data_IF_061844465474
#
_entry.id   IF_061844465474
#
_cell.length_a   1.000
_cell.length_b   1.000
_cell.length_c   1.000
_cell.angle_alpha   90.00
_cell.angle_beta   90.00
_cell.angle_gamma   90.00
#
_symmetry.space_group_name_H-M   'P 1'
#
loop_
_entity.id
_entity.type
_entity.pdbx_description
1 polymer ?
#
# COMPACT_ATOMS: atom_id res chain seq x y z
N UNK A 1 -8.83 14.40 30.13
CA UNK A 1 -8.42 12.90 30.02
C UNK A 1 -9.04 12.38 29.11
N UNK A 2 -8.81 11.99 27.74
CA UNK A 2 -10.14 11.85 26.68
C UNK A 2 -10.60 10.47 27.15
N UNK A 3 -12.11 10.30 27.33
CA UNK A 3 -12.97 9.04 27.24
C UNK A 3 -12.83 8.15 26.12
N UNK A 4 -12.51 7.08 26.37
CA UNK A 4 -12.23 5.96 25.15
C UNK A 4 -11.56 4.94 25.22
N UNK A 5 -10.73 4.49 26.84
CA UNK A 5 -9.79 3.15 26.83
C UNK A 5 -10.44 2.82 28.36
N UNK A 6 -10.06 1.79 28.57
CA UNK A 6 -10.21 0.71 27.66
C UNK A 6 -10.98 -0.06 26.32
N UNK A 7 -9.91 -0.20 24.85
CA UNK A 7 -10.67 -0.68 23.75
C UNK A 7 -10.09 -2.16 23.90
N UNK A 8 -11.44 -3.66 23.06
CA UNK A 8 -10.98 -4.79 22.64
C UNK A 8 -11.36 -4.89 21.35
N UNK A 9 -10.79 -5.57 20.60
CA UNK A 9 -10.81 -5.71 19.22
C UNK A 9 -10.19 -7.92 19.13
N UNK A 10 -12.15 -8.64 19.52
CA UNK A 10 -11.83 -9.73 19.12
C UNK A 10 -11.56 -10.11 17.20
N UNK A 11 -10.39 -11.30 17.51
CA UNK A 11 -9.78 -10.68 15.71
C UNK A 11 -9.74 -12.32 15.54
N UNK A 12 -9.89 -12.87 14.56
CA UNK A 12 -10.08 -14.56 14.50
C UNK A 12 -8.65 -14.62 14.02
N UNK A 13 -7.97 -16.16 14.16
CA UNK A 13 -6.71 -15.89 14.38
C UNK A 13 -6.41 -16.26 13.01
N UNK A 14 -7.23 -16.78 12.00
CA UNK A 14 -7.48 -17.32 10.72
C UNK A 14 -8.19 -16.43 9.47
N UNK A 15 -7.71 -15.73 8.52
CA UNK A 15 -8.88 -15.06 7.50
C UNK A 15 -10.13 -16.20 6.93
N UNK A 16 -9.09 -17.18 6.74
CA UNK A 16 -9.91 -18.42 5.98
C UNK A 16 -10.56 -19.48 6.90
N UNK A 17 -10.25 -19.67 7.59
CA UNK A 17 -10.21 -21.04 8.94
C UNK A 17 -10.77 -20.28 10.32
N UNK A 18 -11.79 -20.20 10.63
CA UNK A 18 -12.89 -19.78 12.11
C UNK A 18 -12.56 -21.12 12.61
N UNK A 19 -12.00 -22.01 12.58
CA UNK A 19 -11.65 -23.09 13.60
C UNK A 19 -10.22 -22.75 14.53
N UNK A 20 -9.43 -22.02 13.67
CA UNK A 20 -8.30 -22.16 14.79
C UNK A 20 -8.34 -21.12 15.31
N UNK A 21 -9.91 -20.49 15.83
CA UNK A 21 -10.25 -19.50 17.12
C UNK A 21 -9.72 -17.78 16.77
N UNK A 22 -9.86 -17.70 17.86
CA UNK A 22 -9.82 -15.80 18.02
C UNK A 22 -9.32 -15.54 19.08
N UNK A 23 -8.24 -14.53 19.17
CA UNK A 23 -7.52 -13.93 20.17
C UNK A 23 -8.17 -12.67 20.39
N UNK A 24 -8.29 -11.87 21.75
CA UNK A 24 -8.61 -10.56 22.01
C UNK A 24 -7.19 -9.63 21.79
N UNK A 25 -7.21 -8.50 21.21
CA UNK A 25 -6.14 -7.35 21.46
C UNK A 25 -6.71 -6.44 22.03
N UNK A 26 -6.29 -5.85 23.08
CA UNK A 26 -6.64 -4.64 23.93
C UNK A 26 -5.98 -3.32 23.89
N UNK A 27 -5.92 -2.51 23.77
CA UNK A 27 -5.70 -1.26 23.80
C UNK A 27 -5.59 -0.28 25.30
N UNK A 28 -4.96 0.16 25.82
CA UNK A 28 -5.25 0.17 27.23
C UNK A 28 -5.38 1.99 27.18
N UNK A 29 -4.42 2.15 26.62
CA UNK A 29 -4.56 3.70 26.42
C UNK A 29 -4.00 4.40 25.07
N UNK A 30 -3.51 5.19 24.94
CA UNK A 30 -3.39 6.21 23.97
C UNK A 30 -1.58 5.81 22.97
N UNK A 31 -0.95 5.37 23.73
CA UNK A 31 0.75 4.84 23.28
C UNK A 31 -0.09 3.49 22.35
N UNK A 32 0.53 3.06 21.02
CA UNK A 32 0.67 2.27 20.50
C UNK A 32 2.35 1.94 19.55
N UNK A 33 2.72 0.93 19.02
CA UNK A 33 3.92 0.98 18.29
C UNK A 33 3.41 0.64 16.70
N UNK A 34 3.82 1.45 15.99
CA UNK A 34 4.09 0.75 14.75
C UNK A 34 5.50 0.54 13.98
N UNK A 35 5.63 -0.46 12.69
CA UNK A 35 6.88 -0.79 12.48
C UNK A 35 7.57 0.79 11.48
N UNK A 36 8.71 0.93 12.02
CA UNK A 36 9.17 2.49 11.00
C UNK A 36 9.38 2.50 9.79
N UNK A 37 8.86 1.35 9.55
CA UNK A 37 8.90 1.31 7.54
C UNK A 37 7.91 1.53 7.25
N UNK A 38 6.49 1.71 8.12
CA UNK A 38 5.38 2.19 8.21
C UNK A 38 5.07 3.35 8.26
N UNK A 39 6.07 4.89 8.28
CA UNK A 39 6.14 5.59 8.57
C UNK A 39 7.86 6.43 7.76
N UNK A 40 6.84 7.75 6.52
CA UNK A 40 8.15 8.18 6.35
C UNK A 40 8.30 9.77 6.20
N UNK A 41 9.00 10.49 6.18
CA UNK A 41 8.71 12.02 6.31
C UNK A 41 8.40 12.75 4.97
N UNK A 42 8.72 12.44 3.62
CA UNK A 42 8.56 12.77 2.48
C UNK A 42 7.60 11.47 2.38
N UNK A 43 5.98 12.35 1.90
CA UNK A 43 5.26 10.97 1.16
C UNK A 43 5.29 11.20 -0.43
N UNK A 44 5.33 10.08 -0.83
CA UNK A 44 5.27 9.77 -2.22
C UNK A 44 3.79 8.98 -3.03
N UNK A 45 3.64 9.42 -4.19
CA UNK A 45 2.49 8.79 -4.95
C UNK A 45 2.33 7.59 -5.41
N UNK A 46 3.84 6.59 -4.72
CA UNK A 46 3.41 5.22 -4.84
C UNK A 46 3.31 4.63 -3.24
N UNK A 47 3.99 5.76 -2.41
CA UNK A 47 3.82 5.19 -0.63
C UNK A 47 2.43 5.31 -0.42
N UNK A 48 2.09 3.82 0.26
CA UNK A 48 0.54 3.94 1.05
C UNK A 48 0.88 4.02 2.33
N UNK A 49 1.91 3.88 3.46
CA UNK A 49 1.69 3.95 4.76
C UNK A 49 1.74 5.70 5.21
N UNK A 50 2.45 5.51 6.53
CA UNK A 50 1.98 7.15 7.16
C UNK A 50 2.96 7.67 6.77
N UNK A 51 2.46 9.36 6.57
CA UNK A 51 2.79 10.97 6.69
C UNK A 51 2.89 11.73 7.13
N UNK A 52 3.49 12.45 7.32
CA UNK A 52 3.00 13.92 7.96
C UNK A 52 1.51 14.04 6.93
N UNK A 53 0.64 14.85 7.69
CA UNK A 53 -0.23 14.66 7.32
C UNK A 53 -1.86 14.12 6.60
N UNK A 54 -1.34 12.78 6.28
CA UNK A 54 -1.71 11.58 5.55
C UNK A 54 -2.20 10.69 6.66
N UNK A 55 -3.41 10.39 6.23
CA UNK A 55 -4.48 9.34 6.99
C UNK A 55 -3.79 7.69 6.29
N UNK A 56 -3.61 6.43 7.81
CA UNK A 56 -3.34 5.92 7.34
C UNK A 56 -4.75 4.47 8.22
N UNK A 57 -4.73 3.46 7.54
CA UNK A 57 -6.28 2.27 8.25
C UNK A 57 -5.32 1.97 9.31
N UNK A 58 -5.71 1.67 10.89
CA UNK A 58 -5.16 0.95 11.75
C UNK A 58 -6.04 -0.23 11.72
N UNK A 59 -5.11 -1.37 11.36
CA UNK A 59 -6.15 -2.49 11.00
C UNK A 59 -6.87 -2.92 12.35
N UNK A 60 -7.78 -4.07 12.43
CA UNK A 60 -9.12 -4.21 13.80
C UNK A 60 -9.38 -2.93 14.25
N UNK A 61 -8.86 -1.91 14.89
CA UNK A 61 -9.18 -0.75 15.13
C UNK A 61 -10.66 0.21 14.40
N UNK A 62 -10.68 -0.30 13.09
CA UNK A 62 -11.44 0.46 12.33
C UNK A 62 -10.96 2.27 12.18
N UNK A 63 -10.62 2.95 12.69
CA UNK A 63 -9.62 4.36 12.39
C UNK A 63 -9.15 4.43 11.66
N UNK A 64 -9.17 5.94 10.72
CA UNK A 64 -7.58 6.04 10.32
C UNK A 64 -6.57 7.14 11.34
N UNK A 65 -5.42 6.76 11.33
CA UNK A 65 -4.56 7.41 11.94
C UNK A 65 -4.16 8.83 10.79
N UNK A 66 -3.62 9.59 11.61
CA UNK A 66 -3.04 11.01 11.16
C UNK A 66 -1.95 11.28 11.94
N UNK A 67 -0.66 11.39 11.22
CA UNK A 67 0.26 12.02 12.25
C UNK A 67 -0.05 13.64 11.75
N UNK A 68 0.59 14.33 12.60
CA UNK A 68 0.38 16.05 13.04
C UNK A 68 1.90 16.36 13.32
N UNK A 69 2.31 16.11 14.31
CA UNK A 69 3.06 16.01 14.31
C UNK A 69 4.72 14.91 14.84
N UNK A 70 6.05 14.93 14.27
CA UNK A 70 6.80 14.32 14.23
C UNK A 70 8.07 14.35 15.22
N UNK A 71 8.11 13.86 16.18
CA UNK A 71 9.40 14.36 17.51
C UNK A 71 10.66 13.25 16.80
N UNK A 72 11.47 14.28 16.63
CA UNK A 72 13.23 13.82 16.74
C UNK A 72 13.78 14.12 17.15
N UNK A 73 15.06 13.23 17.74
CA UNK A 73 16.03 13.00 18.55
C UNK A 73 17.16 13.75 17.19
N UNK A 74 18.24 14.31 16.89
CA UNK A 74 18.72 14.49 15.57
C UNK A 74 17.73 14.21 14.81
N UNK A 75 18.88 13.09 13.73
CA UNK A 75 17.63 12.88 12.26
C UNK A 75 16.73 11.85 12.41
N UNK A 76 16.90 11.11 13.51
CA UNK A 76 15.96 10.16 14.06
C UNK A 76 14.52 10.16 14.44
N UNK A 77 13.83 9.82 13.70
CA UNK A 77 12.52 9.87 14.68
C UNK A 77 12.36 8.88 15.65
N UNK A 78 11.49 9.25 16.60
CA UNK A 78 11.88 8.68 18.06
C UNK A 78 10.17 8.65 18.24
N UNK A 79 9.12 9.45 17.82
CA UNK A 79 7.90 9.28 17.97
C UNK A 79 6.94 10.07 17.40
N UNK A 80 5.78 9.27 17.03
CA UNK A 80 4.58 10.53 16.09
C UNK A 80 4.14 10.66 17.26
N UNK A 81 3.13 12.11 17.59
CA UNK A 81 1.78 12.61 18.05
C UNK A 81 0.60 12.49 16.39
N UNK A 82 -0.11 11.42 16.83
CA UNK A 82 -1.19 11.02 15.86
C UNK A 82 -2.50 11.30 16.31
N UNK A 83 -2.72 11.89 15.89
CA UNK A 83 -4.99 12.10 16.25
C UNK A 83 -5.42 10.77 15.17
N UNK A 84 -6.72 9.80 15.71
CA UNK A 84 -7.16 8.88 15.33
C UNK A 84 -8.93 9.40 14.55
N UNK A 85 -8.90 9.68 13.43
CA UNK A 85 -10.59 9.85 13.05
C UNK A 85 -11.35 8.71 13.24
N UNK A 86 -11.90 8.68 13.45
CA UNK A 86 -13.31 7.34 13.39
C UNK A 86 -14.64 8.02 13.16
N UNK A 87 -14.27 9.06 12.58
CA UNK A 87 -15.90 9.75 11.89
C UNK A 87 -16.53 8.89 11.11
N UNK A 88 -17.59 8.49 10.53
CA UNK A 88 -18.54 8.10 10.02
C UNK A 88 -18.24 8.43 8.37
N UNK A 89 -17.89 9.43 8.08
CA UNK A 89 -17.50 10.24 6.96
C UNK A 89 -15.97 10.16 6.51
N UNK A 90 -15.22 10.08 7.25
CA UNK A 90 -13.88 9.79 7.26
C UNK A 90 -13.28 8.63 5.77
N UNK A 91 -12.50 9.59 4.92
CA UNK A 91 -12.05 8.74 3.48
C UNK A 91 -11.39 7.47 3.91
N UNK A 92 -12.15 6.44 2.97
CA UNK A 92 -11.91 5.35 2.51
C UNK A 92 -9.67 5.23 2.79
N UNK A 93 -8.59 4.87 3.97
CA UNK A 93 -7.65 4.72 3.75
C UNK A 93 -7.52 3.86 2.46
N UNK A 94 -5.84 4.33 1.96
CA UNK A 94 -5.05 3.54 1.04
C UNK A 94 -4.35 1.83 1.22
N UNK A 95 -4.50 2.19 2.57
CA UNK A 95 -3.86 0.72 3.26
C UNK A 95 -4.37 0.63 4.48
N UNK A 96 -4.17 -0.74 5.35
CA UNK A 96 -3.88 -0.34 6.46
C UNK A 96 -3.10 -1.13 7.56
N UNK A 97 -2.06 -0.67 8.08
CA UNK A 97 -1.04 -0.83 9.16
C UNK A 97 -1.08 -1.98 9.96
N UNK A 98 -0.22 -2.78 10.17
CA UNK A 98 -0.33 -3.28 12.23
C UNK A 98 0.34 -2.51 13.30
N UNK A 99 -0.06 -3.07 14.08
CA UNK A 99 0.67 -1.81 15.42
C UNK A 99 0.12 -3.02 16.42
N UNK A 100 1.11 -2.72 17.71
CA UNK A 100 0.96 -3.56 18.90
C UNK A 100 0.86 -2.36 19.97
N UNK A 101 -0.57 -2.48 20.82
CA UNK A 101 -0.24 -1.44 22.07
C UNK A 101 1.01 -1.50 22.98
N UNK A 102 1.04 -0.29 23.50
CA UNK A 102 2.63 -0.62 24.34
C UNK A 102 1.93 -1.29 25.72
N UNK A 103 1.01 -0.92 26.29
CA UNK A 103 0.79 -1.78 27.47
C UNK A 103 0.24 -3.57 27.18
N UNK A 104 1.20 -4.08 28.11
CA UNK A 104 0.71 -5.71 27.81
C UNK A 104 1.13 -5.81 26.62
N UNK A 105 2.47 -5.29 25.48
CA UNK A 105 3.03 -5.75 24.48
C UNK A 105 4.29 -7.21 24.87
N UNK A 106 4.79 -8.14 23.83
CA UNK A 106 5.65 -9.17 24.55
C UNK A 106 6.97 -8.31 23.80
N UNK A 107 8.19 -8.32 24.59
CA UNK A 107 9.64 -8.14 23.71
C UNK A 107 10.08 -9.48 23.62
N UNK A 108 10.49 -9.70 22.28
CA UNK A 108 11.15 -10.62 21.63
C UNK A 108 12.39 -10.26 20.84
N UNK A 109 12.93 -11.01 20.93
CA UNK A 109 14.24 -11.19 19.78
C UNK A 109 13.64 -11.57 18.74
N UNK A 110 13.94 -10.72 17.32
CA UNK A 110 13.57 -11.56 15.88
C UNK A 110 15.03 -11.68 15.12
N UNK A 111 15.02 -12.57 14.42
CA UNK A 111 15.86 -13.25 13.47
C UNK A 111 15.45 -13.06 12.35
N UNK A 112 15.86 -11.98 11.46
CA UNK A 112 15.24 -12.18 9.79
C UNK A 112 16.20 -12.52 9.07
N UNK A 113 16.41 -14.17 8.36
CA UNK A 113 17.20 -14.88 7.60
C UNK A 113 16.84 -14.18 6.44
N UNK A 114 18.19 -14.20 5.23
CA UNK A 114 18.06 -14.15 3.59
C UNK A 114 19.14 -14.84 3.45
N UNK A 115 19.40 -14.71 2.16
CA UNK A 115 20.31 -15.65 1.65
C UNK A 115 21.82 -15.25 2.21
N UNK A 116 22.17 -16.58 2.12
CA UNK A 116 24.00 -16.47 2.84
C UNK A 116 24.95 -16.05 1.76
N UNK A 117 24.48 -16.23 1.15
CA UNK A 117 25.74 -15.76 -0.34
C UNK A 117 24.95 -14.39 -1.35
N UNK A 118 25.64 -13.20 -1.50
CA UNK A 118 25.44 -12.44 -2.10
C UNK A 118 25.77 -12.76 -3.36
N UNK A 119 25.79 -13.93 -3.76
CA UNK A 119 26.02 -14.19 -5.15
C UNK A 119 25.01 -15.29 -5.72
N UNK A 120 24.51 -15.62 -6.69
CA UNK A 120 23.35 -17.38 -7.06
C UNK A 120 24.14 -17.93 -7.22
N UNK A 121 25.41 -17.95 -7.34
CA UNK A 121 26.65 -19.52 -7.74
C UNK A 121 27.73 -19.14 -7.09
N UNK A 122 27.89 -19.29 -5.88
CA UNK A 122 29.34 -19.22 -5.11
C UNK A 122 30.64 -20.15 -5.24
N UNK A 123 31.71 -19.38 -5.81
CA UNK A 123 32.97 -19.72 -5.84
C UNK A 123 33.98 -20.34 -4.90
N UNK A 124 35.24 -20.82 -5.17
CA UNK A 124 36.03 -20.80 -4.24
C UNK A 124 36.20 -20.03 -3.45
N UNK A 125 35.89 -18.67 -3.56
CA UNK A 125 36.20 -17.46 -3.00
C UNK A 125 35.13 -17.01 -2.06
N UNK A 126 34.09 -18.10 -1.18
CA UNK A 126 33.08 -18.39 -0.81
C UNK A 126 33.09 -17.28 0.54
N UNK A 127 33.83 -17.13 1.23
CA UNK A 127 34.01 -16.18 2.11
C UNK A 127 33.75 -14.70 2.08
N UNK A 128 34.04 -14.39 0.91
CA UNK A 128 34.30 -12.67 0.48
C UNK A 128 32.61 -12.66 -0.35
N UNK A 129 32.03 -13.73 -0.72
CA UNK A 129 30.99 -14.28 -1.42
C UNK A 129 29.50 -14.04 0.03
N UNK A 130 29.76 -14.13 1.11
CA UNK A 130 28.91 -14.00 2.27
C UNK A 130 28.05 -12.65 2.17
N UNK A 131 26.78 -12.98 2.27
CA UNK A 131 25.84 -11.80 2.15
C UNK A 131 25.93 -11.25 3.97
N UNK A 132 26.47 -9.88 4.00
CA UNK A 132 26.41 -9.41 5.34
C UNK A 132 25.17 -8.82 6.01
N UNK A 133 23.93 -9.15 5.63
CA UNK A 133 22.68 -9.57 5.97
C UNK A 133 22.12 -10.37 6.37
N UNK A 134 22.91 -11.26 6.08
CA UNK A 134 22.03 -12.97 5.84
C UNK A 134 21.09 -12.91 7.29
N UNK A 135 21.75 -12.62 8.32
CA UNK A 135 20.97 -12.73 9.45
C UNK A 135 20.56 -11.08 9.80
N UNK A 136 19.48 -10.45 9.95
CA UNK A 136 19.32 -9.59 11.07
C UNK A 136 18.65 -9.87 11.75
N UNK A 137 19.32 -9.28 13.03
CA UNK A 137 18.61 -9.52 14.77
C UNK A 137 17.90 -8.11 15.33
N UNK A 138 16.46 -8.28 15.24
CA UNK A 138 16.02 -7.36 16.27
C UNK A 138 15.60 -7.69 17.74
N UNK A 139 16.88 -7.24 18.68
CA UNK A 139 16.72 -7.67 19.88
C UNK A 139 15.24 -7.36 20.67
N UNK A 140 14.75 -6.43 20.20
CA UNK A 140 13.66 -5.47 21.22
C UNK A 140 12.43 -5.66 20.15
N UNK A 141 12.47 -6.38 19.49
CA UNK A 141 10.83 -6.66 18.70
C UNK A 141 9.49 -6.58 19.62
N UNK A 142 8.83 -6.00 19.13
CA UNK A 142 7.22 -5.67 19.97
C UNK A 142 6.27 -6.13 19.20
N UNK A 143 5.63 -6.97 20.16
CA UNK A 143 4.62 -8.26 19.58
C UNK A 143 3.20 -7.88 20.40
N UNK A 144 2.25 -8.60 19.78
CA UNK A 144 1.05 -8.28 20.39
C UNK A 144 0.66 -9.72 21.67
N UNK A 145 0.14 -9.26 22.82
CA UNK A 145 0.06 -10.30 23.58
C UNK A 145 -0.44 -11.56 23.62
N UNK A 146 -1.00 -11.59 22.61
CA UNK A 146 -1.90 -13.32 22.46
C UNK A 146 -0.55 -14.58 21.94
N UNK A 147 0.68 -13.87 21.02
CA UNK A 147 1.93 -14.75 21.34
C UNK A 147 1.84 -15.50 22.06
N UNK A 148 1.59 -15.02 23.35
CA UNK A 148 1.98 -16.04 24.88
C UNK A 148 1.36 -16.95 25.05
N UNK A 149 -0.35 -16.89 24.69
CA UNK A 149 -1.18 -18.24 24.26
C UNK A 149 -0.52 -18.95 23.29
N UNK A 150 0.44 -18.90 22.90
CA UNK A 150 0.51 -19.61 21.74
C UNK A 150 1.96 -20.08 22.13
N UNK A 151 3.19 -19.55 22.93
CA UNK A 151 4.06 -20.13 23.16
C UNK A 151 3.59 -20.89 24.90
N UNK A 152 2.64 -20.55 25.12
CA UNK A 152 2.53 -21.37 26.79
C UNK A 152 1.48 -22.73 26.71
N UNK A 153 0.92 -22.84 25.49
CA UNK A 153 -0.14 -24.11 24.92
C UNK A 153 1.24 -25.03 23.88
N UNK A 154 2.08 -24.82 24.08
CA UNK A 154 3.05 -25.76 23.18
C UNK A 154 4.12 -26.74 23.75
N UNK A 155 4.17 -27.67 23.84
CA UNK A 155 5.20 -28.63 25.18
C UNK A 155 5.95 -28.93 23.97
N UNK A 156 6.50 -28.28 22.47
CA UNK A 156 7.32 -29.09 21.98
C UNK A 156 7.66 -27.50 20.58
N UNK A 157 8.62 -26.97 21.29
CA UNK A 157 9.45 -26.24 20.94
C UNK A 157 10.71 -26.93 20.92
N UNK A 158 10.99 -28.19 20.55
CA UNK A 158 12.33 -28.61 20.30
C UNK A 158 13.11 -28.63 19.36
N UNK A 159 14.46 -28.55 19.49
CA UNK A 159 15.68 -28.30 18.10
C UNK A 159 15.25 -29.07 17.05
N UNK A 160 13.83 -30.35 17.02
CA UNK A 160 13.68 -31.44 15.75
C UNK A 160 12.14 -30.83 15.73
N UNK A 161 11.63 -30.63 16.68
CA UNK A 161 10.28 -29.90 16.48
C UNK A 161 9.64 -28.54 16.14
N UNK A 162 9.29 -27.69 15.32
CA UNK A 162 9.21 -26.57 15.53
C UNK A 162 8.25 -26.20 14.66
N UNK A 163 6.95 -26.70 15.73
CA UNK A 163 5.55 -26.79 15.23
C UNK A 163 4.71 -25.44 15.23
N UNK A 164 4.78 -24.20 15.52
CA UNK A 164 3.76 -23.19 15.52
C UNK A 164 4.29 -22.29 14.58
N UNK A 165 3.83 -22.12 13.22
CA UNK A 165 4.31 -21.25 12.09
C UNK A 165 2.97 -20.14 12.52
N UNK A 166 3.56 -18.57 12.87
CA UNK A 166 2.86 -17.71 13.03
C UNK A 166 3.46 -16.95 11.71
N UNK A 167 2.22 -16.52 11.18
CA UNK A 167 1.86 -15.21 10.59
C UNK A 167 2.16 -13.65 11.37
N UNK A 168 3.18 -13.15 11.39
CA UNK A 168 3.02 -11.90 11.91
C UNK A 168 3.00 -10.93 10.66
N UNK A 169 1.59 -10.29 10.59
CA UNK A 169 0.73 -9.76 10.00
C UNK A 169 1.45 -8.43 9.05
N UNK A 170 1.53 -8.67 7.39
CA UNK A 170 2.51 -7.66 6.82
C UNK A 170 4.12 -7.68 7.06
N UNK A 171 4.63 -8.25 7.68
CA UNK A 171 5.64 -9.25 7.69
C UNK A 171 6.22 -10.23 6.91
N UNK A 172 5.71 -11.48 7.33
CA UNK A 172 6.23 -13.09 7.52
C UNK A 172 5.89 -13.83 7.89
N UNK A 173 6.29 -14.90 7.74
CA UNK A 173 5.85 -16.06 8.35
C UNK A 173 7.50 -16.65 9.59
N UNK A 174 6.47 -16.41 10.63
CA UNK A 174 7.91 -16.59 11.97
C UNK A 174 7.41 -18.11 12.41
N UNK A 175 8.51 -18.86 13.25
CA UNK A 175 8.13 -19.72 14.04
C UNK A 175 9.08 -19.17 15.28
N UNK A 176 8.86 -19.91 16.44
CA UNK A 176 9.33 -19.80 17.45
C UNK A 176 11.03 -20.91 17.38
N UNK A 177 11.72 -20.14 18.18
CA UNK A 177 13.37 -20.66 17.84
C UNK A 177 13.82 -21.60 19.45
N UNK A 178 14.01 -22.80 19.14
CA UNK A 178 14.46 -23.39 20.15
C UNK A 178 15.55 -22.83 21.16
N UNK A 179 16.15 -21.61 21.39
CA UNK A 179 16.92 -20.99 22.10
C UNK A 179 15.33 -20.14 23.20
N UNK A 180 14.87 -20.24 23.00
CA UNK A 180 13.31 -19.47 23.57
C UNK A 180 13.14 -20.26 25.34
N UNK A 181 13.59 -20.96 25.44
CA UNK A 181 13.86 -21.34 26.76
C UNK A 181 13.77 -20.34 27.91
N UNK A 182 12.73 -20.84 28.87
CA UNK A 182 13.32 -20.12 30.45
C UNK A 182 12.59 -18.67 30.04
N UNK A 183 11.63 -18.13 28.90
CA UNK A 183 10.68 -17.01 29.07
C UNK A 183 9.41 -17.54 29.60
N UNK A 184 9.30 -16.84 30.75
CA UNK A 184 7.72 -16.75 31.62
C UNK A 184 6.94 -15.46 30.50
N UNK A 185 5.87 -16.17 30.07
CA UNK A 185 4.48 -15.66 29.30
C UNK A 185 4.02 -14.97 30.65
N UNK A 186 3.64 -15.69 31.76
CA UNK A 186 3.05 -14.45 32.71
C UNK A 186 4.05 -13.37 33.13
N UNK A 187 5.14 -13.34 33.59
CA UNK A 187 6.12 -11.97 33.74
C UNK A 187 6.53 -11.00 32.75
N UNK A 188 6.37 -11.62 31.58
CA UNK A 188 6.91 -11.55 30.35
C UNK A 188 8.53 -11.05 30.78
N UNK A 189 9.22 -12.24 30.66
CA UNK A 189 10.50 -12.12 31.23
C UNK A 189 11.70 -13.22 30.78
N UNK A 190 12.42 -13.20 30.28
CA UNK A 190 13.31 -14.33 29.57
C UNK A 190 13.86 -14.27 28.68
N UNK A 191 14.10 -14.96 27.62
CA UNK A 191 14.47 -14.92 26.26
C UNK A 191 13.17 -15.88 25.56
N UNK A 192 12.65 -14.80 24.24
CA UNK A 192 11.78 -15.43 23.62
C UNK A 192 12.19 -14.85 22.19
N UNK A 193 12.50 -16.18 21.04
CA UNK A 193 12.94 -15.75 19.50
C UNK A 193 12.22 -16.24 18.74
N UNK A 194 11.92 -15.71 17.83
CA UNK A 194 11.40 -15.70 16.52
C UNK A 194 11.97 -15.84 15.15
N UNK A 195 12.49 -16.66 14.55
CA UNK A 195 12.88 -17.08 13.45
C UNK A 195 11.92 -16.36 11.98
N UNK A 196 12.03 -15.69 11.24
CA UNK A 196 11.52 -15.92 9.98
C UNK A 196 11.99 -16.72 9.02
N UNK A 197 11.00 -17.66 9.08
CA UNK A 197 10.89 -18.75 7.91
C UNK A 197 10.73 -18.27 6.66
N UNK A 198 9.83 -17.60 5.97
CA UNK A 198 9.51 -16.55 4.61
C UNK A 198 8.89 -15.61 4.86
N UNK A 199 9.67 -14.81 4.09
CA UNK A 199 8.79 -13.44 3.72
C UNK A 199 7.37 -13.40 2.51
N UNK A 200 6.63 -12.82 3.05
CA UNK A 200 4.97 -12.86 2.68
C UNK A 200 4.89 -12.53 0.80
N UNK A 201 6.28 -12.23 0.79
CA UNK A 201 6.27 -11.30 -0.89
C UNK A 201 7.75 -11.96 -1.31
N UNK A 202 8.24 -12.86 -1.89
CA UNK A 202 9.54 -13.53 -2.66
C UNK A 202 10.15 -11.74 -2.58
N UNK A 203 11.26 -11.58 -2.08
CA UNK A 203 12.25 -10.40 -1.60
C UNK A 203 13.27 -10.51 -3.46
N UNK A 204 12.51 -10.06 -4.45
CA UNK A 204 13.31 -9.67 -5.67
C UNK A 204 13.64 -8.28 -5.33
N UNK A 205 15.02 -8.34 -5.41
CA UNK A 205 15.76 -7.42 -5.09
C UNK A 205 14.93 -6.07 -6.11
N UNK A 206 14.50 -5.30 -5.00
CA UNK A 206 13.75 -4.13 -5.77
C UNK A 206 14.19 -3.00 -5.76
N UNK A 207 15.49 -2.80 -6.69
CA UNK A 207 16.07 -1.70 -7.12
C UNK A 207 15.07 -0.10 -6.98
N UNK A 208 15.87 0.00 -5.92
CA UNK A 208 15.58 1.57 -5.16
C UNK A 208 15.04 2.44 -6.40
N UNK A 209 14.12 2.81 -6.66
CA UNK A 209 13.87 3.71 -8.16
C UNK A 209 14.56 5.52 -7.93
N UNK A 210 15.48 5.76 -8.78
CA UNK A 210 15.55 7.12 -9.13
C UNK A 210 14.64 7.98 -8.89
N UNK A 211 15.16 9.63 -8.08
CA UNK A 211 14.29 10.90 -7.78
C UNK A 211 13.28 10.88 -9.36
N UNK A 212 14.54 10.47 -10.66
CA UNK A 212 14.32 10.81 -12.16
C UNK A 212 12.85 9.64 -12.44
N UNK A 213 13.38 8.58 -11.90
CA UNK A 213 11.91 7.32 -12.16
C UNK A 213 10.70 7.48 -11.56
N UNK A 214 11.07 7.95 -10.21
CA UNK A 214 9.95 8.50 -9.28
C UNK A 214 9.35 9.50 -10.51
N UNK A 215 9.69 11.07 -10.74
CA UNK A 215 9.26 12.17 -11.57
C UNK A 215 8.74 11.66 -12.26
N UNK A 216 9.35 10.50 -13.25
CA UNK A 216 8.85 9.71 -14.82
C UNK A 216 7.44 8.60 -14.27
N UNK A 217 6.55 8.11 -13.68
CA UNK A 217 5.99 7.60 -13.12
C UNK A 217 5.09 8.73 -12.94
N UNK A 218 4.75 9.84 -11.68
CA UNK A 218 4.32 11.20 -11.98
C UNK A 218 3.71 11.76 -13.03
N UNK A 219 4.61 11.86 -13.53
CA UNK A 219 4.29 12.50 -14.99
C UNK A 219 3.16 11.64 -16.00
N UNK A 220 3.73 10.43 -16.07
CA UNK A 220 2.80 9.40 -16.66
C UNK A 220 1.84 9.15 -16.29
N UNK A 221 1.01 9.45 -14.78
CA UNK A 221 0.20 9.49 -14.17
C UNK A 221 -0.88 10.61 -13.57
N UNK A 222 0.14 11.79 -14.16
CA UNK A 222 -1.05 13.25 -14.85
C UNK A 222 -1.49 12.98 -16.16
N UNK A 223 -0.45 12.38 -16.95
CA UNK A 223 -0.74 12.24 -18.33
C UNK A 223 -2.09 11.31 -18.44
N UNK A 224 -2.08 10.33 -18.04
CA UNK A 224 -3.05 9.08 -17.95
C UNK A 224 -4.41 9.98 -17.50
N UNK A 225 -4.58 10.87 -15.84
CA UNK A 225 -5.43 11.78 -15.75
C UNK A 225 -5.77 12.61 -16.38
N UNK A 226 -5.04 13.12 -17.11
CA UNK A 226 -5.46 14.52 -18.45
C UNK A 226 -5.78 14.05 -19.27
N UNK A 227 -5.54 12.76 -20.05
CA UNK A 227 -6.13 11.85 -21.05
C UNK A 227 -7.82 11.27 -20.88
N UNK A 228 -7.33 10.45 -19.65
CA UNK A 228 -9.15 10.39 -19.36
C UNK A 228 -9.81 11.47 -19.17
N UNK A 229 -9.55 12.66 -18.62
CA UNK A 229 -10.35 13.41 -18.40
C UNK A 229 -11.06 14.07 -19.88
N UNK A 230 -9.89 14.50 -20.55
CA UNK A 230 -9.87 14.66 -22.05
C UNK A 230 -10.74 13.81 -22.69
N UNK A 231 -10.64 12.46 -22.52
CA UNK A 231 -11.55 11.59 -23.19
C UNK A 231 -12.93 11.41 -22.63
N UNK A 232 -12.99 11.79 -21.19
CA UNK A 232 -14.74 12.14 -20.34
C UNK A 232 -15.64 13.58 -21.10
N UNK A 233 -14.51 14.35 -21.25
CA UNK A 233 -15.12 15.80 -21.82
C UNK A 233 -15.36 15.68 -23.71
N UNK A 234 -14.38 14.60 -24.15
CA UNK A 234 -15.09 14.59 -25.85
C UNK A 234 -16.08 13.58 -26.11
N UNK A 235 -16.87 12.63 -24.66
CA UNK A 235 -17.80 12.07 -24.93
C UNK A 235 -18.77 12.78 -24.48
N UNK A 236 -18.74 13.44 -23.56
CA UNK A 236 -20.17 14.53 -23.16
C UNK A 236 -20.07 15.51 -24.16
N UNK A 237 -19.94 16.02 -25.06
CA UNK A 237 -19.69 16.77 -26.12
C UNK A 237 -21.04 16.03 -27.18
N UNK A 238 -21.37 17.11 -27.78
CA UNK A 238 -22.84 16.99 -28.59
C UNK A 238 -22.33 16.71 -30.06
N UNK A 239 -22.86 15.32 -30.81
CA UNK A 239 -22.32 14.64 -32.28
C UNK A 239 -22.20 15.85 -33.25
N UNK A 240 -23.75 17.23 -33.45
CA UNK A 240 -23.13 18.35 -34.66
C UNK A 240 -21.90 19.29 -33.90
N UNK A 241 -21.46 19.07 -32.53
CA UNK A 241 -20.66 20.40 -31.32
C UNK A 241 -19.35 19.90 -32.05
N UNK A 242 -19.26 18.41 -32.29
CA UNK A 242 -17.83 17.72 -32.16
C UNK A 242 -16.27 18.39 -32.99
N UNK A 243 -16.91 18.81 -34.24
CA UNK A 243 -15.45 19.28 -34.79
C UNK A 243 -15.60 20.84 -34.85
N UNK A 244 -16.01 21.57 -34.03
CA UNK A 244 -16.30 22.99 -33.63
C UNK A 244 -15.86 23.16 -31.79
N UNK A 245 -16.17 22.27 -30.76
CA UNK A 245 -15.77 22.28 -29.57
C UNK A 245 -14.48 21.25 -29.08
N UNK A 246 -14.66 20.31 -30.24
CA UNK A 246 -13.59 19.18 -29.72
C UNK A 246 -12.11 19.69 -29.87
N UNK A 247 -11.76 19.85 -28.79
CA UNK A 247 -10.34 20.33 -28.32
C UNK A 247 -9.33 20.18 -29.40
N UNK A 248 -9.25 18.85 -30.46
CA UNK A 248 -8.27 18.54 -31.59
C UNK A 248 -8.54 18.71 -32.72
N UNK A 249 -10.21 19.48 -33.19
CA UNK A 249 -10.57 20.72 -33.78
C UNK A 249 -10.76 21.69 -34.01
N UNK A 250 -10.15 22.67 -32.59
CA UNK A 250 -10.14 23.71 -32.44
C UNK A 250 -9.37 24.65 -33.29
N UNK A 251 -10.02 25.51 -33.98
CA UNK A 251 -9.44 26.35 -35.39
C UNK A 251 -9.27 26.02 -36.27
N UNK A 252 -9.35 24.85 -36.81
CA UNK A 252 -8.97 23.75 -37.92
C UNK A 252 -10.36 24.01 -39.15
N UNK A 253 -11.28 24.79 -39.12
CA UNK A 253 -12.37 25.01 -39.94
C UNK A 253 -13.17 26.39 -39.85
N UNK A 254 -13.94 26.71 -40.81
CA UNK A 254 -14.48 27.84 -41.01
C UNK A 254 -15.92 27.69 -41.38
N UNK A 255 -16.15 26.67 -41.50
CA UNK A 255 -17.70 26.52 -42.25
C UNK A 255 -18.08 25.10 -41.99
N UNK A 256 -19.36 24.62 -41.66
CA UNK A 256 -19.85 23.07 -41.13
C UNK A 256 -20.97 22.86 -42.23
N UNK A 257 -21.66 21.19 -42.20
CA UNK A 257 -22.34 21.07 -41.89
C UNK A 257 -23.31 21.33 -41.38
N UNK A 258 -25.11 21.47 -41.45
CA UNK A 258 -25.75 21.84 -40.51
C UNK A 258 -26.29 20.40 -40.22
N UNK A 259 -26.60 19.57 -40.86
CA UNK A 259 -27.54 17.96 -40.61
C UNK A 259 -26.09 17.39 -39.99
N UNK A 260 -24.84 17.53 -40.20
CA UNK A 260 -24.16 15.89 -40.14
C UNK A 260 -23.10 17.07 -39.00
N UNK A 261 -22.99 18.33 -38.98
CA UNK A 261 -21.65 18.83 -38.04
C UNK A 261 -20.17 19.11 -38.84
N UNK A 262 -20.64 17.98 -39.69
CA UNK A 262 -19.01 17.87 -40.56
C UNK A 262 -18.37 19.53 -41.14
N UNK A 263 -17.53 19.69 -40.85
CA UNK A 263 -16.51 20.04 -41.58
C UNK A 263 -16.46 20.54 -43.36
N UNK A 264 -16.51 22.01 -43.98
CA UNK A 264 -16.80 21.67 -45.00
C UNK A 264 -15.58 22.80 -45.90
N UNK A 265 -14.88 23.86 -45.19
CA UNK A 265 -14.18 24.65 -45.36
C UNK A 265 -12.94 24.18 -44.60
N UNK A 266 -11.57 24.51 -44.52
CA UNK A 266 -10.60 24.68 -43.50
C UNK A 266 -10.73 26.22 -43.22
N UNK A 267 -9.73 26.67 -42.24
CA UNK A 267 -9.53 27.74 -41.71
C UNK A 267 -8.91 28.66 -42.61
N UNK A 268 -8.59 28.74 -43.33
CA UNK A 268 -8.22 29.64 -44.24
C UNK A 268 -9.72 29.86 -45.21
N UNK A 269 -10.56 29.27 -44.99
CA UNK A 269 -12.07 29.71 -46.14
C UNK A 269 -11.56 28.63 -46.98
N UNK A 270 -10.97 27.65 -47.64
CA UNK A 270 -10.82 26.99 -48.40
C UNK A 270 -11.28 25.78 -48.34
N UNK A 271 -12.05 25.43 -49.74
CA UNK A 271 -13.21 24.17 -49.20
C UNK A 271 -11.95 23.43 -49.41
N UNK A 272 -12.87 22.05 -48.54
CA UNK A 272 -12.22 20.73 -48.39
C UNK A 272 -12.42 19.67 -49.30
N UNK A 273 -11.23 19.07 -49.87
CA UNK A 273 -11.16 17.76 -50.83
C UNK A 273 -12.48 16.70 -50.00
N UNK A 274 -12.62 16.01 -51.58
CA UNK A 274 -13.90 15.28 -50.75
C UNK A 274 -13.22 14.10 -49.99
N UNK A 275 -12.21 13.75 -50.17
CA UNK A 275 -11.01 12.42 -49.69
C UNK A 275 -10.84 12.90 -47.81
N UNK A 276 -11.16 14.52 -47.78
CA UNK A 276 -10.54 14.96 -46.22
C UNK A 276 -11.97 14.80 -45.47
N UNK A 277 -12.95 14.88 -46.45
CA UNK A 277 -14.59 15.58 -46.11
C UNK A 277 -15.15 13.66 -45.41
N UNK A 278 -14.98 13.02 -46.02
CA UNK A 278 -14.84 11.06 -46.18
C UNK A 278 -13.71 10.96 -45.03
N UNK A 279 -12.78 11.36 -44.77
CA UNK A 279 -12.16 11.18 -43.55
C UNK A 279 -12.79 11.59 -42.26
N UNK A 280 -13.15 12.95 -42.19
CA UNK A 280 -14.11 13.54 -41.02
C UNK A 280 -15.28 12.61 -40.72
N UNK A 281 -16.14 12.27 -41.98
CA UNK A 281 -17.15 11.61 -41.83
C UNK A 281 -17.04 9.93 -41.27
N UNK A 282 -16.12 9.74 -41.58
CA UNK A 282 -15.25 8.27 -40.96
C UNK A 282 -15.20 8.47 -39.38
N UNK A 283 -14.56 9.75 -38.87
CA UNK A 283 -14.04 10.17 -37.63
C UNK A 283 -15.43 10.39 -36.67
N UNK A 284 -16.46 11.49 -37.30
CA UNK A 284 -18.11 11.46 -37.03
C UNK A 284 -18.25 9.61 -36.11
N UNK A 285 -18.78 9.18 -37.53
CA UNK A 285 -19.26 7.89 -37.48
C UNK A 285 -17.82 6.99 -36.35
N UNK A 286 -17.21 6.82 -36.16
CA UNK A 286 -16.27 6.45 -35.31
C UNK A 286 -16.66 7.15 -33.88
N UNK A 287 -16.82 8.38 -33.53
CA UNK A 287 -17.23 9.10 -32.72
C UNK A 287 -18.89 8.79 -31.95
N UNK A 288 -19.84 8.50 -32.96
CA UNK A 288 -21.08 8.60 -32.69
C UNK A 288 -20.64 6.90 -31.68
N UNK A 289 -20.15 5.58 -32.31
CA UNK A 289 -19.94 4.01 -31.66
C UNK A 289 -19.37 4.47 -30.59
N UNK A 290 -18.20 5.05 -30.26
CA UNK A 290 -17.50 5.13 -29.13
C UNK A 290 -18.57 6.02 -27.91
N UNK A 291 -19.04 6.99 -28.18
CA UNK A 291 -20.56 7.32 -27.62
C UNK A 291 -21.73 6.71 -27.24
N UNK A 292 -22.13 5.92 -27.85
CA UNK A 292 -23.02 5.10 -27.38
C UNK A 292 -22.53 3.87 -26.96
N UNK A 293 -21.39 3.37 -27.12
CA UNK A 293 -20.89 2.58 -25.66
C UNK A 293 -20.58 3.11 -24.48
N UNK A 294 -20.01 3.85 -24.64
CA UNK A 294 -19.92 4.76 -23.02
C UNK A 294 -21.16 5.12 -22.25
N UNK A 295 -21.86 5.74 -23.19
CA UNK A 295 -23.65 5.74 -22.25
C UNK A 295 -24.35 4.57 -22.00
N UNK A 296 -23.51 3.46 -23.05
CA UNK A 296 -24.10 1.97 -22.43
C UNK A 296 -23.33 1.93 -20.97
N UNK A 297 -22.08 2.31 -20.51
CA UNK A 297 -21.35 1.76 -19.56
C UNK A 297 -21.18 2.51 -18.36
N UNK A 298 -22.37 3.58 -18.79
CA UNK A 298 -22.44 4.94 -17.51
C UNK A 298 -23.92 5.31 -17.45
N UNK A 299 -24.88 4.40 -17.83
CA UNK A 299 -26.39 3.97 -17.47
C UNK A 299 -26.12 2.86 -16.69
#
# INVERSE_FOLDING_TARGET
MAEGWPKTYDIQNSPTDPSLGSHTLSLEGPILYIDASDFRLEDHSTYYGLAPNKAVGLKYHGGNMICDKVIKEGEKVVALECHLDISGDRPKPKTYISWVPLEGCVHAEVRVYNDLFSVAEPTDLWEEELNPTSEIVYKDAKLDASVREVVQGGEAVDRWTSNLALQFERIGYFVVDYESHGYDPTTNTGLLVFNRTVSLKEEVFKKELTPAELAAIEARREQSKKDKANKEARMKLDPLSLFKEGEEYKGKYSKYNEETGVPTHAANGEPLSKSAMKKLEKDRKKFLNQKAKWEKANK
#
